data_IF_812808020649
#
_entry.id   IF_812808020649
#
_cell.length_a   1.000
_cell.length_b   1.000
_cell.length_c   1.000
_cell.angle_alpha   90.00
_cell.angle_beta   90.00
_cell.angle_gamma   90.00
#
_symmetry.space_group_name_H-M   'P 1'
#
loop_
_entity.id
_entity.type
_entity.pdbx_description
1 polymer ?
#
# COMPACT_ATOMS: atom_id res chain seq x y z
N UNK A 1 5.57 -10.40 -9.87
CA UNK A 1 5.97 -10.31 -8.49
C UNK A 1 5.40 -10.14 -7.33
N UNK A 2 5.74 -10.87 -6.67
CA UNK A 2 4.87 -10.65 -4.95
C UNK A 2 5.43 -10.39 -3.98
N UNK A 3 5.25 -9.00 -2.85
CA UNK A 3 6.35 -8.47 -1.57
C UNK A 3 5.21 -8.75 -0.34
N UNK A 4 6.12 -8.69 0.58
CA UNK A 4 6.87 -9.95 0.64
C UNK A 4 7.10 -11.37 -0.05
N UNK A 5 8.21 -11.95 -0.16
CA UNK A 5 8.31 -13.42 -0.85
C UNK A 5 8.16 -14.28 0.35
N UNK A 6 7.07 -15.52 -0.20
CA UNK A 6 6.54 -16.20 1.29
C UNK A 6 8.18 -17.16 1.42
N UNK A 7 8.01 -16.65 2.69
CA UNK A 7 9.51 -17.64 3.99
C UNK A 7 10.22 -16.01 4.27
N UNK A 8 10.05 -14.98 3.65
CA UNK A 8 10.58 -13.68 4.66
C UNK A 8 9.22 -13.24 5.53
N UNK A 9 9.79 -13.60 6.74
CA UNK A 9 9.03 -12.37 7.61
C UNK A 9 9.52 -11.12 7.93
N UNK A 10 8.86 -10.51 7.89
CA UNK A 10 9.35 -8.63 7.89
C UNK A 10 8.92 -8.53 9.57
N UNK A 11 10.23 -7.78 10.04
CA UNK A 11 10.12 -7.72 11.60
C UNK A 11 8.64 -6.92 11.96
N UNK A 12 7.97 -7.95 13.01
CA UNK A 12 6.89 -7.64 13.23
C UNK A 12 6.63 -6.38 14.05
N UNK A 13 8.11 -5.39 14.70
CA UNK A 13 8.37 -4.03 15.08
C UNK A 13 8.32 -3.43 14.05
N UNK A 14 7.78 -3.08 12.87
CA UNK A 14 8.30 -2.25 11.82
C UNK A 14 6.66 -1.32 12.11
N UNK A 15 7.20 -0.28 11.69
CA UNK A 15 6.27 1.10 11.71
C UNK A 15 6.16 1.83 10.75
N UNK A 16 7.22 1.81 9.99
CA UNK A 16 7.07 2.56 8.73
C UNK A 16 7.77 1.65 7.66
N UNK A 17 7.02 1.23 6.56
CA UNK A 17 7.69 0.17 5.24
C UNK A 17 7.06 1.19 4.26
N UNK A 18 8.46 1.50 3.41
CA UNK A 18 8.38 2.11 2.07
C UNK A 18 8.31 1.01 0.57
N UNK A 19 7.95 1.13 -0.10
CA UNK A 19 7.89 0.00 -1.28
C UNK A 19 8.27 0.99 -2.51
N UNK A 20 9.57 1.03 -2.62
CA UNK A 20 9.96 2.55 -4.11
C UNK A 20 10.60 2.05 -5.53
N UNK A 21 10.04 2.05 -6.30
CA UNK A 21 10.84 1.91 -8.28
C UNK A 21 10.52 0.31 -7.97
N UNK A 22 9.21 -0.41 -7.52
CA UNK A 22 9.50 -1.95 -8.29
C UNK A 22 8.90 -2.06 -9.04
N UNK A 23 9.15 -2.08 -10.04
CA UNK A 23 9.01 -2.11 -11.46
C UNK A 23 7.93 -3.45 -12.52
N UNK A 24 8.16 -4.40 -11.61
CA UNK A 24 7.72 -5.87 -11.73
C UNK A 24 6.62 -6.33 -10.92
N UNK A 25 6.42 -5.48 -9.60
CA UNK A 25 5.56 -5.75 -8.29
C UNK A 25 3.75 -5.76 -9.16
N UNK A 26 3.77 -6.07 -8.88
CA UNK A 26 1.92 -6.75 -9.05
C UNK A 26 0.79 -6.68 -8.25
N UNK A 27 1.52 -7.33 -6.79
CA UNK A 27 0.55 -7.54 -5.76
C UNK A 27 1.56 -7.69 -4.85
N UNK A 28 0.64 -7.19 -3.69
CA UNK A 28 1.37 -7.12 -2.15
C UNK A 28 0.43 -8.36 -1.62
N UNK A 29 1.28 -9.47 -0.49
CA UNK A 29 0.76 -10.14 0.06
C UNK A 29 -0.09 -9.74 1.71
N UNK A 30 -1.25 -10.12 1.75
CA UNK A 30 -1.68 -9.19 2.54
C UNK A 30 -1.72 -9.28 4.13
N UNK A 31 -1.24 -11.63 4.00
CA UNK A 31 -1.07 -12.29 5.03
C UNK A 31 -0.51 -11.64 5.53
N UNK A 32 1.02 -11.74 5.02
CA UNK A 32 2.25 -10.75 5.48
C UNK A 32 2.00 -9.12 6.12
N UNK A 33 1.40 -8.48 5.73
CA UNK A 33 1.00 -7.08 5.62
C UNK A 33 0.04 -7.19 6.96
N UNK A 34 -0.80 -7.81 7.22
CA UNK A 34 -2.01 -7.67 8.26
C UNK A 34 -1.08 -8.08 9.84
N UNK A 35 0.22 -9.17 9.77
CA UNK A 35 1.12 -9.23 10.46
C UNK A 35 1.88 -8.00 11.22
N UNK A 36 2.18 -7.05 10.88
CA UNK A 36 3.20 -5.81 10.97
C UNK A 36 1.77 -5.28 12.08
N UNK A 37 1.18 -5.32 13.11
CA UNK A 37 0.66 -5.01 13.31
C UNK A 37 1.23 -3.71 14.26
N UNK A 38 2.29 -3.54 14.18
CA UNK A 38 2.73 -1.70 14.70
C UNK A 38 2.89 -0.72 13.37
N UNK A 39 2.47 -1.70 12.04
CA UNK A 39 2.70 -0.32 10.77
C UNK A 39 1.92 0.77 10.85
N UNK A 40 2.40 2.08 11.27
CA UNK A 40 1.70 3.08 11.40
C UNK A 40 1.56 4.13 9.90
N UNK A 41 2.72 3.41 8.52
CA UNK A 41 3.00 4.19 7.71
C UNK A 41 3.62 3.03 6.26
N UNK A 42 2.43 3.42 5.40
CA UNK A 42 2.99 2.63 4.32
C UNK A 42 2.91 3.78 3.14
N UNK A 43 3.97 3.46 2.81
CA UNK A 43 4.91 4.49 1.19
C UNK A 43 4.69 3.36 0.32
N UNK A 44 4.28 3.65 -0.93
CA UNK A 44 3.87 3.02 -2.36
C UNK A 44 4.31 4.08 -3.27
N UNK A 45 5.80 3.87 -3.96
CA UNK A 45 6.17 4.71 -4.79
C UNK A 45 6.59 3.84 -6.25
N UNK A 46 6.52 4.68 -7.25
CA UNK A 46 6.95 4.34 -8.71
C UNK A 46 6.87 3.04 -8.56
N UNK A 47 5.61 2.17 -8.38
CA UNK A 47 5.37 0.73 -8.80
C UNK A 47 4.04 0.54 -9.87
N UNK A 48 4.74 0.57 -10.85
CA UNK A 48 3.59 0.92 -11.98
C UNK A 48 2.49 -0.31 -12.28
N UNK A 49 3.27 -1.75 -12.07
CA UNK A 49 2.81 -2.89 -12.02
C UNK A 49 1.82 -3.09 -10.98
N UNK A 50 1.74 -2.75 -10.06
CA UNK A 50 0.94 -2.79 -8.84
C UNK A 50 -0.41 -2.26 -9.19
N UNK A 51 -1.01 -3.46 -8.99
CA UNK A 51 -2.58 -3.54 -9.53
C UNK A 51 -3.33 -3.12 -8.33
N UNK A 52 -3.13 -3.96 -7.57
CA UNK A 52 -4.38 -3.88 -6.34
C UNK A 52 -3.90 -3.74 -5.06
N UNK A 53 -4.74 -3.43 -3.68
CA UNK A 53 -4.11 -3.56 -2.70
C UNK A 53 -4.58 -4.86 -2.14
N UNK A 54 -4.01 -5.47 -0.58
CA UNK A 54 -4.14 -6.73 -0.64
C UNK A 54 -5.95 -6.76 -0.13
N UNK A 55 -6.12 -8.59 -0.91
CA UNK A 55 -7.93 -8.95 -0.35
C UNK A 55 -7.56 -8.90 0.87
N UNK A 56 -7.57 -8.95 1.76
CA UNK A 56 -7.27 -9.31 3.40
C UNK A 56 -6.92 -7.87 3.95
N UNK A 57 -6.89 -6.35 2.71
CA UNK A 57 -6.80 -5.46 3.73
C UNK A 57 -5.26 -5.14 3.99
N UNK A 58 -5.16 -3.85 4.96
CA UNK A 58 -4.26 -3.33 5.10
C UNK A 58 -3.95 -3.24 6.73
N UNK A 59 -2.48 -3.30 7.61
CA UNK A 59 -2.63 -3.57 8.84
C UNK A 59 -4.04 -2.26 9.61
N UNK A 60 -4.56 -2.53 10.54
CA UNK A 60 -5.40 -1.90 11.11
C UNK A 60 -4.91 -0.55 11.94
N UNK A 61 -3.62 -0.71 12.31
CA UNK A 61 -2.93 0.44 13.34
C UNK A 61 -2.46 1.34 11.64
N UNK A 62 -2.21 1.19 10.71
CA UNK A 62 -1.99 2.07 9.66
C UNK A 62 -2.86 3.91 9.68
N UNK A 63 -1.69 4.57 9.78
CA UNK A 63 -2.65 5.51 9.98
C UNK A 63 -2.29 6.54 8.83
N UNK A 64 -0.95 6.33 8.04
CA UNK A 64 -0.49 7.13 6.89
C UNK A 64 -0.43 6.41 5.92
N UNK A 65 -0.81 6.53 4.43
CA UNK A 65 -0.80 5.82 3.89
C UNK A 65 -0.77 6.61 2.50
N UNK A 66 0.76 6.68 1.85
CA UNK A 66 1.24 7.58 0.26
C UNK A 66 1.65 6.68 -0.96
N UNK A 67 0.48 6.95 -1.61
CA UNK A 67 1.09 6.43 -3.24
C UNK A 67 1.23 7.24 -4.36
N UNK A 68 2.54 7.05 -5.02
CA UNK A 68 2.63 8.09 -6.05
C UNK A 68 3.33 7.25 -6.76
N UNK A 69 3.33 7.55 -8.47
CA UNK A 69 3.76 6.74 -9.67
C UNK A 69 3.19 5.68 -9.77
N UNK A 70 2.03 5.05 -9.32
CA UNK A 70 1.23 4.24 -9.30
C UNK A 70 0.06 3.89 -9.50
N UNK A 71 -0.08 4.21 -11.32
CA UNK A 71 -1.25 4.31 -12.19
C UNK A 71 -2.36 3.51 -11.82
N UNK A 72 -2.11 2.25 -11.49
CA UNK A 72 -3.02 1.26 -11.72
C UNK A 72 -3.74 1.14 -10.63
N UNK A 73 -2.84 1.22 -8.98
CA UNK A 73 -3.53 1.31 -7.98
C UNK A 73 -4.34 2.33 -7.62
N UNK A 74 -3.99 3.60 -8.13
CA UNK A 74 -4.36 5.03 -7.85
C UNK A 74 -6.03 5.14 -8.69
N UNK A 75 -6.23 4.23 -9.98
CA UNK A 75 -7.63 4.46 -9.94
C UNK A 75 -8.41 3.34 -9.15
N UNK A 76 -7.58 2.61 -8.51
CA UNK A 76 -8.77 1.83 -7.58
C UNK A 76 -9.11 2.22 -6.51
N UNK A 77 -8.10 2.94 -5.65
CA UNK A 77 -8.27 3.71 -4.38
C UNK A 77 -8.58 5.17 -4.82
N UNK A 78 -9.13 5.33 -5.82
CA UNK A 78 -10.01 6.89 -5.97
C UNK A 78 -11.15 6.87 -5.47
N UNK A 79 -11.35 7.71 -4.70
CA UNK A 79 -12.46 7.93 -3.51
C UNK A 79 -13.45 8.18 -4.63
N UNK A 80 -14.42 8.30 -4.26
CA UNK A 80 -15.00 7.31 -3.16
C UNK A 80 -15.73 6.31 -4.03
N UNK A 81 -15.49 5.92 -5.03
CA UNK A 81 -15.95 4.90 -6.16
C UNK A 81 -15.19 3.80 -6.52
N UNK A 82 -14.17 4.10 -5.63
CA UNK A 82 -12.60 2.73 -6.16
C UNK A 82 -12.80 1.75 -5.67
N UNK A 83 -12.73 0.67 -6.14
CA UNK A 83 -12.63 -0.72 -5.81
C UNK A 83 -12.18 -1.42 -4.32
N UNK A 84 -11.12 -0.23 -4.35
CA UNK A 84 -9.86 -0.94 -2.96
C UNK A 84 -10.16 0.47 -2.14
N UNK A 85 -10.95 1.49 -2.60
CA UNK A 85 -11.52 2.56 -1.64
C UNK A 85 -11.96 2.31 -0.38
N UNK A 86 -12.68 0.79 0.03
CA UNK A 86 -13.42 0.46 0.97
C UNK A 86 -12.33 -0.28 2.24
N UNK A 87 -11.30 -0.56 1.20
CA UNK A 87 -9.89 -1.20 2.24
C UNK A 87 -8.98 0.37 2.65
N UNK A 88 -9.26 1.05 2.50
CA UNK A 88 -8.42 2.25 3.14
C UNK A 88 -8.92 3.77 3.33
N UNK A 89 -10.40 4.22 3.26
CA UNK A 89 -11.20 4.68 3.63
C UNK A 89 -11.25 5.12 5.31
N UNK A 90 -11.23 3.90 6.07
CA UNK A 90 -10.81 4.16 7.32
C UNK A 90 -9.53 5.12 7.94
N UNK A 91 -8.65 4.91 7.23
CA UNK A 91 -6.60 5.47 7.25
C UNK A 91 -7.08 6.88 6.77
N UNK A 92 -6.64 7.91 8.76
CA UNK A 92 -6.77 9.38 8.76
C UNK A 92 -5.97 9.83 7.43
N UNK A 93 -5.07 9.64 7.32
CA UNK A 93 -4.00 10.14 6.47
C UNK A 93 -3.85 9.36 4.89
N UNK A 94 -4.81 9.44 3.81
CA UNK A 94 -4.18 9.03 2.68
C UNK A 94 -4.36 10.26 1.63
N UNK A 95 -2.77 9.67 0.57
CA UNK A 95 -2.27 10.75 -0.38
C UNK A 95 -1.95 9.90 -1.42
N UNK A 96 -2.88 9.98 -2.97
CA UNK A 96 -2.55 9.38 -3.88
C UNK A 96 -2.36 10.02 -5.33
N UNK A 97 -1.29 11.16 -5.13
CA UNK A 97 -0.32 12.37 -5.76
C UNK A 97 -0.11 12.76 -5.24
N UNK A 98 1.24 13.27 -6.24
CA UNK A 98 2.60 14.20 -6.02
C UNK A 98 1.92 15.18 -5.80
N UNK A 99 1.71 16.08 -4.41
CA UNK A 99 0.94 17.58 -4.83
C UNK A 99 1.97 18.47 -5.17
N UNK A 100 2.60 18.72 -6.24
CA UNK A 100 3.88 19.16 -6.63
C UNK A 100 4.26 19.17 -8.45
N UNK A 101 3.61 19.59 -9.28
CA UNK A 101 3.51 19.86 -9.89
C UNK A 101 3.14 21.12 -10.78
N UNK A 102 3.24 22.35 -10.19
CA UNK A 102 3.26 23.73 -10.90
C UNK A 102 4.32 23.97 -11.49
#
# INVERSE_FOLDING_TARGET
ECFPVAGEDLPTSLTSLSISNFRKLRKLDGEALLRLKYLARLRIVECPQLERLPEGGLPPSLGDLVMWGCPKLKERCKPPEGKDWSKIHHIPHIEVDYPGEF
#
